data_IF_720707602210
#
_entry.id   IF_720707602210
#
_cell.length_a   1.000
_cell.length_b   1.000
_cell.length_c   1.000
_cell.angle_alpha   90.00
_cell.angle_beta   90.00
_cell.angle_gamma   90.00
#
_symmetry.space_group_name_H-M   'P 1'
#
loop_
_entity.id
_entity.type
_entity.pdbx_description
1 polymer ?
#
# COMPACT_ATOMS: atom_id res chain seq x y z
N UNK A 1 -0.02 5.33 -17.43
CA UNK A 1 0.02 4.64 -19.04
C UNK A 1 -1.26 4.56 -19.90
N UNK A 2 -0.94 4.85 -21.42
CA UNK A 2 -1.64 4.95 -22.48
C UNK A 2 -3.00 3.78 -22.11
N UNK A 3 -3.77 3.83 -22.15
CA UNK A 3 -5.02 2.88 -22.54
C UNK A 3 -4.71 1.78 -23.81
N UNK A 4 -3.56 0.99 -23.68
CA UNK A 4 -3.39 0.07 -24.95
C UNK A 4 -4.52 -0.54 -24.92
N UNK A 5 -5.15 -1.15 -26.22
CA UNK A 5 -6.24 -1.98 -26.32
C UNK A 5 -5.66 -3.25 -26.48
N UNK A 6 -6.01 -4.57 -25.39
CA UNK A 6 -5.11 -5.51 -25.83
C UNK A 6 -6.30 -6.89 -26.68
N UNK A 7 -7.72 -6.49 -27.10
CA UNK A 7 -8.72 -7.13 -27.54
C UNK A 7 -10.11 -7.13 -26.85
N UNK A 8 -11.30 -7.82 -26.76
CA UNK A 8 -12.45 -7.88 -25.78
C UNK A 8 -13.05 -6.46 -25.18
N UNK A 9 -12.38 -5.27 -25.21
CA UNK A 9 -12.60 -4.02 -24.31
C UNK A 9 -12.00 -3.68 -23.29
N UNK A 10 -10.94 -4.32 -23.61
CA UNK A 10 -9.98 -4.34 -22.11
C UNK A 10 -8.45 -3.78 -23.05
N UNK A 11 -7.87 -3.46 -21.75
CA UNK A 11 -6.93 -2.35 -22.22
C UNK A 11 -5.26 -3.33 -20.96
N UNK A 12 -4.30 -2.93 -21.39
CA UNK A 12 -2.68 -3.14 -21.08
C UNK A 12 -2.99 -3.43 -19.19
N UNK A 13 -3.19 -2.03 -18.80
CA UNK A 13 -3.67 -2.00 -18.03
C UNK A 13 -4.22 -2.83 -16.80
N UNK A 14 -5.49 -3.48 -17.43
CA UNK A 14 -6.40 -4.60 -16.54
C UNK A 14 -5.62 -5.80 -16.42
N UNK A 15 -4.55 -6.11 -17.49
CA UNK A 15 -3.20 -7.44 -17.68
C UNK A 15 -2.42 -6.71 -16.39
N UNK A 16 -1.59 -5.33 -16.20
CA UNK A 16 -0.98 -5.24 -15.18
C UNK A 16 -0.83 -4.58 -13.99
N UNK A 17 -0.34 -5.55 -13.05
CA UNK A 17 -0.31 -5.01 -11.98
C UNK A 17 0.88 -3.84 -11.78
N UNK A 18 0.42 -2.47 -11.69
CA UNK A 18 1.24 -1.51 -11.49
C UNK A 18 1.29 -0.68 -9.97
N UNK A 19 2.55 -1.19 -9.85
CA UNK A 19 2.82 -0.45 -8.39
C UNK A 19 3.79 0.44 -8.04
N UNK A 20 3.27 2.34 -7.65
CA UNK A 20 3.86 3.32 -7.34
C UNK A 20 4.33 3.60 -6.10
N UNK A 21 5.48 3.22 -5.77
CA UNK A 21 5.83 3.50 -4.23
C UNK A 21 6.80 4.41 -4.44
N UNK A 22 6.85 5.18 -3.21
CA UNK A 22 8.55 6.48 -2.07
C UNK A 22 9.17 5.19 -1.27
N UNK A 23 10.65 4.95 -1.89
CA UNK A 23 11.28 5.07 -0.58
C UNK A 23 11.73 5.81 0.38
N UNK A 24 10.94 7.37 -0.09
CA UNK A 24 11.83 8.37 0.77
C UNK A 24 11.52 8.31 2.30
N UNK A 25 12.75 8.18 2.58
CA UNK A 25 13.08 7.97 4.10
C UNK A 25 14.93 8.54 4.08
N UNK A 26 14.49 9.89 3.92
CA UNK A 26 16.04 10.57 4.13
C UNK A 26 15.63 12.00 4.03
N UNK A 27 15.60 12.52 5.12
CA UNK A 27 16.86 13.56 6.09
C UNK A 27 16.71 13.24 7.81
N UNK A 28 18.07 13.56 8.51
CA UNK A 28 17.66 13.40 10.02
C UNK A 28 16.67 14.56 10.20
N UNK A 29 15.51 14.42 10.97
CA UNK A 29 14.63 16.25 11.11
C UNK A 29 15.65 17.07 11.92
N UNK A 30 16.49 18.05 11.56
CA UNK A 30 16.45 19.25 12.30
C UNK A 30 15.42 19.73 11.77
N UNK A 31 14.05 20.11 12.47
CA UNK A 31 13.04 20.54 12.23
C UNK A 31 12.24 20.89 11.25
N UNK A 32 10.76 20.81 11.27
CA UNK A 32 9.92 20.94 10.45
C UNK A 32 10.02 20.51 9.06
N UNK A 33 10.36 19.23 8.61
CA UNK A 33 10.31 18.85 7.64
C UNK A 33 8.78 18.10 6.92
N UNK A 34 8.47 18.80 6.08
CA UNK A 34 6.92 18.09 5.08
C UNK A 34 7.51 16.65 4.35
N UNK A 35 8.79 16.13 4.65
CA UNK A 35 8.69 14.96 4.08
C UNK A 35 8.56 14.02 5.13
N UNK A 36 7.16 13.19 5.15
CA UNK A 36 6.78 12.64 6.24
C UNK A 36 6.70 10.77 5.30
N UNK A 37 6.90 10.19 6.33
CA UNK A 37 7.54 8.56 6.05
C UNK A 37 5.81 7.98 5.71
N UNK A 38 4.77 8.91 5.34
CA UNK A 38 4.14 8.57 4.84
C UNK A 38 3.82 7.91 3.15
N UNK A 39 4.57 6.85 3.55
CA UNK A 39 4.40 6.24 1.73
C UNK A 39 3.31 5.69 1.19
N UNK A 40 3.05 7.00 0.21
CA UNK A 40 1.90 6.96 0.06
C UNK A 40 2.13 5.64 -1.26
N UNK A 41 1.47 5.02 -1.44
CA UNK A 41 1.50 3.80 -2.22
C UNK A 41 -0.06 3.54 -3.16
N UNK A 42 0.67 3.72 -4.38
CA UNK A 42 -0.61 3.32 -5.50
C UNK A 42 -0.62 2.41 -5.99
N UNK A 43 -1.77 1.79 -6.14
CA UNK A 43 -1.76 0.16 -6.60
C UNK A 43 -2.50 0.71 -7.68
N UNK A 44 -2.74 -0.08 -9.17
CA UNK A 44 -3.74 0.53 -10.39
C UNK A 44 -3.61 -1.02 -11.09
N UNK A 45 -4.82 -1.75 -11.33
CA UNK A 45 -4.50 -2.83 -12.28
C UNK A 45 -6.48 -2.91 -12.48
N UNK A 46 -7.04 -3.98 -12.97
CA UNK A 46 -8.44 -4.04 -13.18
C UNK A 46 -9.50 -5.07 -11.57
N UNK A 47 -7.91 -5.23 -11.33
CA UNK A 47 -8.33 -6.74 -9.95
C UNK A 47 -8.84 -5.46 -8.63
N UNK A 48 -8.41 -3.94 -8.85
CA UNK A 48 -8.32 -3.52 -7.40
C UNK A 48 -9.63 -2.57 -7.35
N UNK A 49 -10.54 -2.42 -5.80
CA UNK A 49 -10.91 -1.57 -5.65
C UNK A 49 -10.88 0.45 -6.63
N UNK A 50 -11.44 0.52 -7.47
CA UNK A 50 -11.19 2.13 -8.14
C UNK A 50 -11.88 2.88 -6.93
N UNK A 51 -10.75 3.92 -7.38
CA UNK A 51 -10.80 5.70 -6.23
C UNK A 51 -10.92 5.49 -4.92
N UNK A 52 -9.89 4.94 -4.19
CA UNK A 52 -10.32 4.37 -2.60
C UNK A 52 -9.06 4.49 -2.44
N UNK A 53 -9.01 5.39 -1.07
CA UNK A 53 -7.60 5.17 -0.46
C UNK A 53 -7.72 4.48 1.15
N UNK A 54 -6.88 3.87 1.22
CA UNK A 54 -6.97 2.99 2.61
C UNK A 54 -5.67 3.64 3.15
N UNK A 55 -5.83 3.85 4.47
CA UNK A 55 -5.07 4.35 5.53
C UNK A 55 -4.52 6.06 5.98
N UNK A 56 -5.09 6.66 5.21
CA UNK A 56 -5.70 8.41 5.55
C UNK A 56 -4.22 8.40 5.94
N UNK A 57 -4.63 9.76 6.95
CA UNK A 57 -3.28 10.50 7.03
C UNK A 57 -3.35 10.85 8.85
N UNK A 58 -2.66 10.27 9.61
CA UNK A 58 -2.85 10.56 11.26
C UNK A 58 -2.29 12.34 11.67
N UNK A 59 -3.20 13.28 10.87
CA UNK A 59 -2.74 14.49 11.20
C UNK A 59 -3.39 14.89 12.73
N UNK A 60 -4.80 14.52 13.30
CA UNK A 60 -5.39 14.33 14.46
C UNK A 60 -4.30 15.33 15.87
N UNK A 61 -4.40 15.89 16.41
CA UNK A 61 -3.67 16.82 17.09
C UNK A 61 -2.00 16.57 16.83
N UNK A 62 -1.88 16.79 15.65
CA UNK A 62 -0.38 16.85 15.86
C UNK A 62 0.10 17.99 16.11
N UNK A 63 1.13 18.82 16.17
CA UNK A 63 1.77 20.07 16.28
C UNK A 63 2.66 20.64 14.55
N UNK A 64 2.79 21.12 14.32
CA UNK A 64 2.97 21.69 12.59
C UNK A 64 4.45 21.20 12.77
N UNK A 65 5.00 21.15 14.05
CA UNK A 65 6.17 20.71 13.84
C UNK A 65 6.59 19.04 14.48
N UNK A 66 5.83 18.24 14.22
CA UNK A 66 5.45 16.72 14.70
C UNK A 66 6.50 16.12 13.98
N UNK A 67 7.02 15.05 14.34
CA UNK A 67 8.03 14.57 13.07
C UNK A 67 6.92 13.21 12.72
N UNK A 68 6.70 12.98 11.84
CA UNK A 68 6.12 12.12 10.57
C UNK A 68 4.90 11.08 11.06
N UNK A 69 4.29 11.33 10.41
CA UNK A 69 2.74 10.60 9.55
C UNK A 69 2.87 9.01 9.49
N UNK A 70 2.28 8.40 10.37
CA UNK A 70 2.17 6.86 10.10
C UNK A 70 1.36 6.42 8.98
N UNK A 71 0.44 7.10 9.00
CA UNK A 71 -1.27 6.64 8.26
C UNK A 71 -1.96 6.33 10.10
N UNK A 72 -3.39 6.57 9.45
CA UNK A 72 -4.18 6.05 10.03
C UNK A 72 -4.16 4.41 9.73
N UNK A 73 -4.46 3.23 11.15
CA UNK A 73 -4.41 1.97 10.87
C UNK A 73 -5.43 1.15 9.44
N UNK A 74 -5.23 0.43 9.13
CA UNK A 74 -5.87 -0.36 8.09
C UNK A 74 -6.17 -1.88 8.51
N UNK A 75 -7.04 -2.43 7.95
CA UNK A 75 -7.38 -3.96 8.00
C UNK A 75 -6.96 -4.86 7.44
N UNK A 76 -5.62 -6.02 7.58
CA UNK A 76 -5.05 -6.60 7.29
C UNK A 76 -5.16 -8.07 8.06
N UNK A 77 -4.91 -9.14 6.55
CA UNK A 77 -4.73 -10.22 7.02
C UNK A 77 -3.10 -10.63 7.10
N UNK A 78 -3.04 -10.97 7.82
CA UNK A 78 -1.96 -12.03 8.83
C UNK A 78 -1.19 -13.29 7.84
N UNK A 79 0.03 -13.67 8.03
CA UNK A 79 0.46 -14.89 7.49
C UNK A 79 -0.20 -15.74 7.92
N UNK A 80 -0.75 -16.01 9.45
CA UNK A 80 -1.95 -16.65 10.04
C UNK A 80 -3.72 -16.93 9.35
N UNK A 81 -3.90 -15.95 8.23
CA UNK A 81 -5.27 -15.71 8.23
C UNK A 81 -5.87 -14.70 9.31
N UNK A 82 -5.14 -14.35 10.18
CA UNK A 82 -5.95 -13.52 11.64
C UNK A 82 -5.94 -12.26 11.00
N UNK A 83 -7.19 -11.38 11.16
CA UNK A 83 -7.49 -10.36 11.32
C UNK A 83 -6.96 -8.94 12.01
N UNK A 84 -5.90 -8.36 11.62
CA UNK A 84 -4.63 -7.00 12.80
C UNK A 84 -5.53 -5.82 12.13
N UNK A 85 -5.60 -4.88 12.63
CA UNK A 85 -5.56 -3.61 12.51
C UNK A 85 -4.47 -2.57 12.97
N UNK A 86 -3.93 -1.86 12.11
CA UNK A 86 -2.22 -1.25 12.58
C UNK A 86 -2.26 -0.40 11.21
N UNK A 87 -1.26 0.72 11.26
CA UNK A 87 -0.24 1.24 10.36
C UNK A 87 -0.21 0.28 9.23
N UNK A 88 0.11 0.61 8.09
CA UNK A 88 0.84 -0.05 7.13
C UNK A 88 2.15 0.11 6.94
N UNK A 89 2.71 -1.25 6.82
CA UNK A 89 4.41 -1.39 6.77
C UNK A 89 4.80 -1.76 5.35
N UNK A 90 6.17 -1.69 4.68
CA UNK A 90 6.39 -1.53 3.62
C UNK A 90 6.96 -3.42 3.17
N UNK A 91 6.73 -3.94 4.31
CA UNK A 91 6.49 -5.43 4.37
C UNK A 91 4.86 -5.72 3.51
N UNK A 92 4.04 -4.97 4.43
CA UNK A 92 2.50 -5.37 4.13
C UNK A 92 2.34 -5.17 2.64
N UNK A 93 2.61 -4.21 2.00
CA UNK A 93 2.57 -3.45 0.67
C UNK A 93 3.33 -4.85 -0.35
N UNK A 94 4.32 -5.08 0.21
CA UNK A 94 5.35 -6.26 -0.58
C UNK A 94 4.21 -7.72 -0.39
N UNK A 95 3.96 -7.74 0.40
CA UNK A 95 2.73 -9.14 0.46
C UNK A 95 1.44 -8.82 -0.05
N UNK A 96 0.84 -7.89 -0.04
CA UNK A 96 -0.28 -7.60 -0.91
C UNK A 96 -0.14 -7.42 -2.33
N UNK A 97 1.25 -7.22 -3.55
CA UNK A 97 1.85 -7.29 -4.81
C UNK A 97 1.55 -8.86 -4.83
N UNK A 98 2.38 -9.72 -3.64
CA UNK A 98 2.75 -10.98 -4.25
C UNK A 98 1.53 -11.69 -4.23
N UNK A 99 0.67 -11.40 -3.39
CA UNK A 99 -0.73 -11.95 -3.18
C UNK A 99 -1.62 -11.12 -4.68
N UNK A 100 -1.53 -9.98 -5.18
CA UNK A 100 -2.28 -9.45 -6.19
C UNK A 100 -1.62 -10.59 -7.54
N UNK A 101 -0.86 -10.91 -7.28
CA UNK A 101 0.26 -11.33 -8.69
C UNK A 101 0.15 -13.08 -8.87
N UNK A 102 -0.59 -13.35 -7.51
CA UNK A 102 -0.63 -15.13 -7.22
C UNK A 102 0.04 -15.87 -6.90
N UNK A 103 0.91 -14.94 -6.33
CA UNK A 103 2.76 -15.41 -5.52
C UNK A 103 2.16 -15.86 -4.45
N UNK A 104 1.65 -16.75 -3.83
CA UNK A 104 0.99 -17.24 -2.36
C UNK A 104 2.05 -18.08 -1.41
N UNK A 105 2.82 -18.78 -2.29
CA UNK A 105 3.78 -19.53 -1.74
C UNK A 105 4.91 -19.85 -2.15
N UNK A 106 6.02 -19.92 -1.09
CA UNK A 106 7.24 -20.20 -0.33
C UNK A 106 7.72 -18.98 -0.54
N UNK A 107 7.18 -17.68 -0.71
CA UNK A 107 7.33 -16.62 -0.16
C UNK A 107 7.80 -16.25 1.77
N UNK A 108 9.13 -15.91 1.62
CA UNK A 108 9.14 -15.75 3.37
C UNK A 108 9.66 -13.99 3.37
N UNK A 109 8.42 -13.50 3.78
CA UNK A 109 8.92 -12.10 4.05
C UNK A 109 9.11 -11.72 6.13
N UNK A 110 10.36 -11.63 6.45
CA UNK A 110 10.16 -11.03 7.56
C UNK A 110 9.64 -10.40 8.36
N UNK A 111 9.24 -10.56 9.53
CA UNK A 111 8.50 -9.45 10.14
C UNK A 111 6.96 -9.39 10.02
N UNK A 112 6.37 -10.51 10.18
CA UNK A 112 5.06 -10.60 10.01
C UNK A 112 3.88 -9.68 9.27
N UNK A 113 4.10 -9.46 8.14
CA UNK A 113 3.39 -8.99 7.35
C UNK A 113 2.37 -9.19 7.01
N UNK A 114 0.93 -8.24 7.04
CA UNK A 114 -0.16 -8.65 6.34
C UNK A 114 -0.39 -8.55 4.97
N UNK A 115 -1.98 -8.86 4.27
CA UNK A 115 -2.40 -8.41 3.04
C UNK A 115 -3.38 -7.49 3.17
N UNK A 116 -3.64 -6.15 2.85
CA UNK A 116 -4.33 -5.21 2.75
C UNK A 116 -5.44 -5.64 2.51
N UNK A 117 -6.44 -5.63 3.31
CA UNK A 117 -8.10 -5.65 3.31
C UNK A 117 -8.85 -4.81 2.61
N UNK A 118 -9.60 -5.35 2.03
CA UNK A 118 -10.40 -4.30 0.79
C UNK A 118 -9.80 -3.57 -0.59
N UNK A 119 -8.35 -3.97 -0.90
CA UNK A 119 -7.95 -3.13 -1.88
C UNK A 119 -8.02 -3.99 -3.57
N UNK A 120 -8.80 -5.61 -2.81
CA UNK A 120 -8.82 -6.51 -4.22
C UNK A 120 -10.39 -6.43 -4.41
N UNK A 121 -10.85 -6.26 -5.65
CA UNK A 121 -12.40 -6.21 -6.28
C UNK A 121 -12.51 -7.64 -6.15
N UNK A 122 -13.92 -7.37 -4.91
CA UNK A 122 -14.65 -9.12 -5.43
C UNK A 122 -14.74 -9.71 -6.82
#
# INVERSE_FOLDING_TARGET
MKATPIGGGRTLLDDTLVLVMSEFGRTWPTHGCDHWAATSVCFANNSIVPNQMLGGYDFENRPPEASGCMGLPVDLVDETGTQINRPPRSGDVLTTTLDLMGINEGVFIPGAPGVLNGLKAE
#
